data_IF_971534358452
#
_entry.id   IF_971534358452
#
_cell.length_a   1.000
_cell.length_b   1.000
_cell.length_c   1.000
_cell.angle_alpha   90.00
_cell.angle_beta   90.00
_cell.angle_gamma   90.00
#
_symmetry.space_group_name_H-M   'P 1'
#
loop_
_entity.id
_entity.type
_entity.pdbx_description
1 polymer ?
#
# COMPACT_ATOMS: atom_id res chain seq x y z
N UNK A 1 -4.27 -5.81 -7.13
CA UNK A 1 -3.90 -6.00 -8.11
C UNK A 1 -4.11 -7.54 -8.58
N UNK A 2 -5.15 -8.32 -8.02
CA UNK A 2 -4.92 -9.81 -8.49
C UNK A 2 -5.12 -10.32 -10.12
N UNK A 3 -6.42 -9.25 -10.61
CA UNK A 3 -7.63 -9.32 -11.78
C UNK A 3 -6.10 -8.77 -12.90
N UNK A 4 -5.32 -7.79 -12.13
CA UNK A 4 -4.86 -7.50 -13.13
C UNK A 4 -3.44 -8.02 -13.25
N UNK A 5 -2.51 -8.58 -12.52
CA UNK A 5 -1.39 -9.81 -12.97
C UNK A 5 -1.87 -10.46 -13.13
N UNK A 6 -3.42 -11.50 -13.16
CA UNK A 6 -3.57 -12.34 -13.50
C UNK A 6 -4.35 -12.82 -15.03
N UNK A 7 -4.79 -11.48 -15.32
CA UNK A 7 -5.87 -11.33 -16.35
C UNK A 7 -5.15 -10.59 -17.84
N UNK A 8 -4.10 -9.72 -16.66
CA UNK A 8 -3.88 -8.97 -18.12
C UNK A 8 -2.18 -9.17 -18.53
N UNK A 9 -1.86 -9.81 -17.50
CA UNK A 9 0.11 -9.89 -17.14
C UNK A 9 0.24 -11.48 -17.26
N UNK A 10 -0.91 -12.11 -17.28
CA UNK A 10 -0.85 -13.93 -17.40
C UNK A 10 -0.29 -14.39 -16.41
N UNK A 11 0.28 -14.04 -15.28
CA UNK A 11 1.14 -14.45 -13.75
C UNK A 11 -0.57 -15.61 -13.38
N UNK A 12 0.15 -17.08 -12.98
CA UNK A 12 -0.48 -17.60 -12.07
C UNK A 12 -0.61 -16.97 -10.74
N UNK A 13 -2.11 -18.18 -10.37
CA UNK A 13 -2.15 -17.24 -9.13
C UNK A 13 -1.10 -17.54 -7.26
N UNK A 14 -0.84 -18.83 -7.91
CA UNK A 14 0.43 -19.33 -7.06
C UNK A 14 1.69 -18.27 -6.78
N UNK A 15 2.04 -17.72 -8.23
CA UNK A 15 3.10 -16.99 -8.71
C UNK A 15 2.44 -15.20 -7.76
N UNK A 16 1.53 -15.03 -7.76
CA UNK A 16 0.92 -13.59 -7.74
C UNK A 16 0.97 -13.62 -6.14
N UNK A 17 0.66 -14.69 -5.52
CA UNK A 17 0.69 -14.92 -3.67
C UNK A 17 2.19 -15.04 -3.22
N UNK A 18 3.02 -15.74 -3.86
CA UNK A 18 4.55 -15.70 -3.19
C UNK A 18 5.08 -14.24 -3.51
N UNK A 19 4.57 -14.01 -4.66
CA UNK A 19 5.04 -12.01 -4.86
C UNK A 19 4.66 -11.67 -3.33
N UNK A 20 3.05 -10.98 -3.56
CA UNK A 20 2.53 -10.50 -2.38
C UNK A 20 3.23 -11.30 -1.33
N UNK A 21 3.43 -12.33 -0.65
CA UNK A 21 3.67 -12.76 0.75
C UNK A 21 5.37 -12.10 0.99
N UNK A 22 6.28 -12.46 0.08
CA UNK A 22 7.86 -11.67 -0.23
C UNK A 22 7.58 -10.52 -0.05
N UNK A 23 7.00 -9.64 -0.73
CA UNK A 23 7.34 -8.32 -0.96
C UNK A 23 6.23 -7.63 -0.16
N UNK A 24 4.96 -8.12 0.27
CA UNK A 24 4.47 -7.83 1.68
C UNK A 24 5.24 -7.74 2.88
N UNK A 25 5.66 -8.85 3.46
CA UNK A 25 6.97 -9.39 4.38
C UNK A 25 8.44 -8.44 4.49
N UNK A 26 8.33 -8.05 3.57
CA UNK A 26 9.81 -7.00 3.26
C UNK A 26 9.35 -5.50 3.50
N UNK A 27 7.98 -5.64 2.76
CA UNK A 27 7.08 -4.15 3.14
C UNK A 27 7.14 -4.21 4.76
N UNK A 28 6.04 -4.97 5.14
CA UNK A 28 6.34 -4.83 6.77
C UNK A 28 7.69 -4.51 7.54
N UNK A 29 8.46 -4.84 7.18
CA UNK A 29 10.06 -4.65 7.68
C UNK A 29 10.17 -2.99 7.99
N UNK A 30 10.48 -2.49 6.28
CA UNK A 30 10.52 -1.41 6.35
C UNK A 30 9.56 -0.51 6.91
N UNK A 31 8.02 -1.13 6.86
CA UNK A 31 7.24 0.32 7.50
C UNK A 31 7.76 0.02 9.24
N UNK A 32 8.19 -1.10 9.37
CA UNK A 32 8.37 -1.10 10.80
C UNK A 32 9.69 -0.34 11.16
N UNK A 33 10.62 0.11 10.49
CA UNK A 33 11.68 0.94 10.40
C UNK A 33 11.45 2.22 9.94
N UNK A 34 10.11 2.90 9.38
CA UNK A 34 9.77 4.33 9.17
C UNK A 34 9.19 4.70 10.61
N UNK A 35 9.19 3.90 11.47
CA UNK A 35 8.36 4.32 12.84
C UNK A 35 9.21 5.69 13.37
N UNK A 36 10.67 5.49 13.68
CA UNK A 36 11.67 6.28 13.95
C UNK A 36 11.76 7.59 13.13
N UNK A 37 11.45 7.12 11.78
CA UNK A 37 11.39 8.77 10.67
C UNK A 37 9.82 9.18 11.28
N UNK A 38 8.95 8.92 11.23
CA UNK A 38 7.93 9.37 11.70
C UNK A 38 8.14 10.45 12.98
N UNK A 39 8.74 9.80 14.11
CA UNK A 39 8.41 10.47 14.73
C UNK A 39 9.36 11.77 14.68
N UNK A 40 10.12 11.74 14.22
CA UNK A 40 11.62 12.49 14.22
C UNK A 40 10.74 13.78 12.78
N UNK A 41 10.36 13.69 11.78
CA UNK A 41 9.88 14.26 10.61
C UNK A 41 8.44 14.61 10.59
N UNK A 42 7.77 14.29 11.42
CA UNK A 42 6.27 14.66 11.74
C UNK A 42 5.79 14.02 10.57
N UNK A 43 4.35 13.75 11.66
CA UNK A 43 3.24 12.40 11.13
C UNK A 43 2.61 13.24 9.69
N UNK A 44 2.41 14.47 9.61
CA UNK A 44 2.04 15.00 8.29
C UNK A 44 2.98 14.84 7.30
N UNK A 45 3.99 15.30 7.41
CA UNK A 45 5.31 14.62 6.48
C UNK A 45 5.24 13.68 5.49
N UNK A 46 5.76 12.41 6.69
CA UNK A 46 5.42 11.32 6.24
C UNK A 46 4.47 10.80 5.21
N UNK A 47 3.40 11.08 5.75
CA UNK A 47 2.12 10.67 5.38
C UNK A 47 2.03 11.36 3.88
N UNK A 48 2.18 12.64 4.22
CA UNK A 48 1.77 13.00 2.75
C UNK A 48 2.74 12.36 1.59
N UNK A 49 4.04 12.28 1.92
CA UNK A 49 5.27 12.07 1.06
C UNK A 49 4.63 10.40 0.68
N UNK A 50 4.28 9.61 1.31
CA UNK A 50 3.87 7.68 1.28
C UNK A 50 2.75 8.04 0.29
N UNK A 51 1.86 9.14 0.05
CA UNK A 51 0.93 9.33 -0.67
C UNK A 51 0.85 9.73 -1.53
N UNK A 52 2.33 10.61 -1.77
CA UNK A 52 2.37 11.08 -2.82
C UNK A 52 3.16 10.07 -3.96
N UNK A 53 4.06 8.93 -3.00
CA UNK A 53 4.96 8.21 -3.80
C UNK A 53 4.03 7.22 -4.16
N UNK A 54 2.90 6.45 -3.58
CA UNK A 54 1.74 5.91 -4.25
C UNK A 54 1.03 6.44 -5.42
N UNK A 55 0.80 7.85 -5.60
CA UNK A 55 -0.05 8.58 -6.69
C UNK A 55 1.36 8.36 -7.71
N UNK A 56 2.37 8.92 -7.87
CA UNK A 56 3.81 8.96 -8.85
C UNK A 56 3.76 7.57 -8.99
N UNK A 57 3.76 6.50 -8.06
CA UNK A 57 4.36 5.26 -8.98
C UNK A 57 2.90 4.64 -9.67
N UNK A 58 1.49 5.07 -9.50
CA UNK A 58 0.41 4.62 -10.08
C UNK A 58 0.08 5.58 -11.69
N UNK A 59 1.06 6.48 -11.13
CA UNK A 59 1.15 7.35 -12.63
C UNK A 59 2.04 7.28 -13.41
N UNK A 60 3.15 6.69 -13.03
CA UNK A 60 4.20 6.24 -13.90
C UNK A 60 3.82 4.52 -14.60
N UNK A 61 3.42 3.74 -13.73
CA UNK A 61 3.33 2.82 -14.42
C UNK A 61 1.76 3.37 -15.17
N UNK A 62 1.09 3.56 -15.26
CA UNK A 62 -0.42 4.51 -16.57
C UNK A 62 0.98 5.13 -17.49
N UNK A 63 1.92 6.09 -17.58
CA UNK A 63 2.13 6.48 -18.82
C UNK A 63 3.50 5.52 -19.27
N UNK A 64 3.89 4.78 -18.64
CA UNK A 64 4.18 3.44 -19.08
C UNK A 64 4.07 1.95 -19.46
N UNK A 65 2.58 2.56 -20.40
CA UNK A 65 2.05 1.15 -20.69
C UNK A 65 2.90 0.71 -22.08
N UNK A 66 3.17 1.25 -22.37
CA UNK A 66 3.91 0.73 -23.76
C UNK A 66 5.16 0.02 -23.45
N UNK A 67 5.58 0.33 -22.18
CA UNK A 67 6.64 -1.14 -21.31
C UNK A 67 5.92 -2.21 -20.72
N UNK A 68 4.56 -2.52 -21.09
CA UNK A 68 4.17 -3.60 -20.39
C UNK A 68 4.17 -4.70 -20.73
N UNK A 69 4.52 -4.97 -22.22
CA UNK A 69 5.30 -5.84 -22.97
C UNK A 69 6.16 -6.63 -22.28
N UNK A 70 7.51 -5.99 -21.43
CA UNK A 70 8.62 -6.89 -20.85
C UNK A 70 8.10 -7.30 -19.46
N UNK A 71 7.61 -8.69 -19.56
CA UNK A 71 7.41 -9.28 -18.07
C UNK A 71 8.13 -9.22 -16.84
N UNK A 72 9.67 -8.83 -16.56
CA UNK A 72 10.37 -8.20 -15.72
C UNK A 72 10.29 -6.95 -15.07
N UNK A 73 9.96 -6.20 -15.98
CA UNK A 73 9.39 -4.91 -15.92
C UNK A 73 8.05 -4.68 -14.75
N UNK A 74 6.97 -5.45 -15.38
CA UNK A 74 6.07 -5.59 -14.32
C UNK A 74 5.99 -6.15 -13.53
N UNK A 75 6.67 -7.24 -13.39
CA UNK A 75 7.02 -7.99 -12.01
C UNK A 75 7.67 -6.89 -11.10
N UNK A 76 8.57 -6.25 -11.81
CA UNK A 76 9.00 -4.92 -10.58
C UNK A 76 7.80 -3.79 -10.35
N UNK A 77 7.05 -3.49 -11.18
CA UNK A 77 6.01 -2.80 -10.83
C UNK A 77 5.01 -3.09 -9.65
N UNK A 78 4.37 -4.52 -10.18
CA UNK A 78 3.72 -4.93 -9.07
C UNK A 78 4.64 -5.34 -7.40
N UNK A 79 5.73 -5.90 -7.84
CA UNK A 79 6.12 -5.75 -6.30
C UNK A 79 6.89 -4.61 -5.46
N UNK A 80 6.78 -3.24 -6.21
CA UNK A 80 6.85 -1.77 -5.65
C UNK A 80 5.59 -1.93 -4.91
N UNK A 81 4.74 -1.76 -5.73
CA UNK A 81 2.90 -1.87 -5.20
C UNK A 81 2.08 -2.67 -4.31
N UNK A 82 2.97 -3.39 -3.83
CA UNK A 82 3.01 -4.73 -2.94
C UNK A 82 3.45 -4.14 -1.72
N UNK A 83 4.92 -3.64 -1.82
CA UNK A 83 5.66 -3.20 -0.87
C UNK A 83 5.14 -2.32 -0.39
N UNK A 84 4.70 -1.26 -1.26
CA UNK A 84 4.34 0.78 -0.53
C UNK A 84 3.25 0.53 0.21
N UNK A 85 2.02 -0.57 0.12
CA UNK A 85 1.09 -1.22 0.76
C UNK A 85 1.19 -0.46 2.51
N UNK A 86 1.52 -1.76 2.96
CA UNK A 86 1.90 -2.05 4.61
C UNK A 86 2.74 -0.35 4.91
N UNK A 87 3.72 0.21 4.39
CA UNK A 87 4.73 1.48 4.71
C UNK A 87 3.44 2.40 4.42
N UNK A 88 1.95 2.15 3.60
CA UNK A 88 1.22 3.81 4.05
C UNK A 88 0.07 3.25 4.82
N UNK A 89 0.19 2.14 5.11
CA UNK A 89 -0.49 1.53 6.53
C UNK A 89 0.05 2.39 7.61
N UNK A 90 0.88 1.96 7.94
CA UNK A 90 1.57 2.28 8.85
C UNK A 90 1.21 3.74 9.19
N UNK A 91 1.69 4.92 8.08
CA UNK A 91 1.57 6.28 7.99
C UNK A 91 0.23 6.49 8.52
N UNK A 92 -0.69 5.28 7.70
CA UNK A 92 -2.37 6.23 7.83
C UNK A 92 -3.23 5.56 9.34
N UNK A 93 -2.61 5.04 9.78
CA UNK A 93 -2.94 4.06 11.42
C UNK A 93 -1.99 5.20 12.63
N UNK A 94 -0.68 5.59 11.77
CA UNK A 94 0.24 6.85 13.03
C UNK A 94 -1.10 8.15 13.25
N UNK A 95 -1.45 8.40 11.73
CA UNK A 95 -2.05 9.84 11.65
C UNK A 95 -3.07 9.43 12.32
N UNK A 96 -3.95 8.51 12.45
CA UNK A 96 -5.39 8.36 13.03
C UNK A 96 -5.06 8.04 14.76
N UNK A 97 -3.57 7.61 15.00
CA UNK A 97 -3.76 7.33 16.62
C UNK A 97 -3.27 8.88 16.88
N UNK A 98 -2.78 9.75 16.12
CA UNK A 98 -2.51 11.33 16.74
C UNK A 98 -3.41 12.43 16.98
N UNK A 99 -4.90 11.40 16.16
CA UNK A 99 -5.89 12.16 16.45
C UNK A 99 -6.98 11.58 17.67
N UNK A 100 -6.35 10.04 18.33
CA UNK A 100 -7.25 9.62 19.38
C UNK A 100 -7.19 10.59 20.83
N UNK A 101 -8.06 9.97 21.06
CA UNK A 101 -8.33 10.62 22.63
C UNK A 101 -7.74 9.46 23.46
N UNK A 102 -7.38 9.63 24.63
CA UNK A 102 -6.56 8.52 25.47
C UNK A 102 -7.82 7.46 25.88
N UNK A 103 -8.53 8.61 26.47
CA UNK A 103 -9.95 7.57 26.77
C UNK A 103 -10.77 6.82 26.22
N UNK A 104 -10.99 6.93 25.22
CA UNK A 104 -12.08 6.01 23.86
C UNK A 104 -10.70 5.67 22.58
N UNK A 105 -9.18 5.26 22.49
CA UNK A 105 -8.54 5.07 21.66
C UNK A 105 -8.54 4.15 21.51
N UNK A 106 -9.12 3.02 21.75
CA UNK A 106 -9.74 1.73 20.80
C UNK A 106 -10.60 1.64 20.23
N UNK A 107 -11.55 2.36 20.80
CA UNK A 107 -12.90 2.80 19.90
C UNK A 107 -12.78 3.40 18.69
N UNK A 108 -12.02 4.29 18.90
CA UNK A 108 -11.39 5.42 17.68
C UNK A 108 -11.08 4.44 16.56
N UNK A 109 -9.52 3.60 17.59
CA UNK A 109 -8.66 2.98 16.48
C UNK A 109 -9.68 1.63 15.33
N UNK A 110 -10.55 1.14 16.46
CA UNK A 110 -11.06 -0.10 15.63
C UNK A 110 -11.66 0.84 14.20
N UNK A 111 -12.79 2.13 14.51
CA UNK A 111 -13.68 3.13 13.37
C UNK A 111 -12.66 3.07 12.38
N UNK A 112 -11.61 3.54 12.95
CA UNK A 112 -10.17 3.55 11.44
C UNK A 112 -10.06 2.83 10.77
N UNK A 113 -9.93 1.48 11.16
CA UNK A 113 -9.54 0.08 10.53
C UNK A 113 -10.73 -0.37 9.82
N UNK A 114 -11.86 0.00 10.46
CA UNK A 114 -13.09 -0.76 10.02
C UNK A 114 -13.05 0.44 8.33
N UNK A 115 -13.00 1.81 8.44
CA UNK A 115 -12.78 3.24 7.18
C UNK A 115 -11.79 2.53 6.29
N UNK A 116 -10.71 1.79 6.34
CA UNK A 116 -9.67 1.22 5.90
C UNK A 116 -10.10 0.19 5.28
N UNK A 117 -10.91 -0.88 5.99
CA UNK A 117 -11.40 -2.28 5.16
C UNK A 117 -13.00 -1.95 4.24
N UNK A 118 -13.11 -1.11 4.49
CA UNK A 118 -14.35 -0.26 3.55
C UNK A 118 -13.64 0.39 2.38
N UNK A 119 -12.99 1.12 2.43
CA UNK A 119 -12.54 1.43 1.13
C UNK A 119 -11.41 0.95 0.25
N UNK A 120 -10.65 -0.34 0.53
CA UNK A 120 -10.81 -1.78 0.21
C UNK A 120 -11.86 -2.27 -0.35
N UNK A 121 -12.48 -2.37 -0.10
CA UNK A 121 -14.30 -3.38 -0.48
C UNK A 121 -14.38 -1.82 -1.28
N UNK A 122 -14.57 -1.27 -1.43
CA UNK A 122 -15.40 -0.16 -2.93
C UNK A 122 -14.44 0.08 -3.60
N UNK A 123 -13.04 -0.03 -3.37
CA UNK A 123 -11.76 -0.24 -4.61
C UNK A 123 -11.90 -1.50 -4.98
N UNK A 124 -12.23 -2.76 -4.79
CA UNK A 124 -12.53 -3.98 -5.02
C UNK A 124 -13.89 -3.87 -6.07
N UNK A 125 -15.16 -3.67 -6.04
CA UNK A 125 -16.08 -2.86 -6.27
C UNK A 125 -16.32 -2.25 -7.22
N UNK A 126 -15.15 -1.39 -7.32
CA UNK A 126 -14.96 -0.25 -8.65
C UNK A 126 -14.22 -0.57 -9.85
N UNK A 127 -13.35 -1.70 -9.11
CA UNK A 127 -11.80 -2.17 -9.85
C UNK A 127 -11.88 -3.65 -10.31
N UNK A 128 -12.84 -4.28 -9.87
CA UNK A 128 -12.98 -5.90 -9.90
C UNK A 128 -13.74 -6.42 -10.30
#
# INVERSE_FOLDING_TARGET
MPIAAIKLFGMSTGEWSNLVAVMGLLGAFIAVCLGPLIDRFGIKKTSMISVVLIFAHSLLLALTEHLWVNEDYVLVMLAVWVLLDPVTMVCAIAIGMSICTKRISATQFAVYMSAANLGASLGSKLFG
#
